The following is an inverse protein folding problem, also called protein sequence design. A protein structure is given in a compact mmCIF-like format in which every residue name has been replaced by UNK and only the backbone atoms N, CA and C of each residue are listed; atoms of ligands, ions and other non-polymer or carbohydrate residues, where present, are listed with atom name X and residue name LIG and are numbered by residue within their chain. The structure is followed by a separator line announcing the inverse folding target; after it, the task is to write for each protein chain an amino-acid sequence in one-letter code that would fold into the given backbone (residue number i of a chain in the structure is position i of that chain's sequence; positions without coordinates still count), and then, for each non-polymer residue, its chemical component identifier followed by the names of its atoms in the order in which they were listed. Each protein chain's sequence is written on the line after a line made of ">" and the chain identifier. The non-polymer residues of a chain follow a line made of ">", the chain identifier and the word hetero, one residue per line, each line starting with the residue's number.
data_IF_516105544112
#
_entry.id   IF_516105544112
#
_cell.length_a   1.000
_cell.length_b   1.000
_cell.length_c   1.000
_cell.angle_alpha   90.00
_cell.angle_beta   90.00
_cell.angle_gamma   90.00
#
_symmetry.space_group_name_H-M   'P 1'
#
loop_
_entity.id
_entity.type
_entity.pdbx_description
1 polymer ?
#
# COMPACT_ATOMS: atom_id res chain seq x y z
N UNK A 1 5.52 14.22 -33.28
CA UNK A 1 6.62 14.04 -32.26
C UNK A 1 6.81 12.45 -31.79
N UNK A 2 7.44 11.45 -32.42
CA UNK A 2 7.13 10.10 -32.68
C UNK A 2 7.41 9.60 -31.29
N UNK A 3 6.02 8.90 -30.98
CA UNK A 3 5.79 8.54 -29.11
C UNK A 3 6.84 7.12 -29.00
N UNK A 4 7.28 7.84 -28.31
CA UNK A 4 8.36 6.86 -27.54
C UNK A 4 7.69 5.51 -26.94
N UNK A 5 7.88 4.59 -27.51
CA UNK A 5 7.00 3.09 -27.46
C UNK A 5 8.25 2.13 -26.75
N UNK A 6 9.45 2.45 -26.42
CA UNK A 6 10.32 1.85 -25.21
C UNK A 6 9.79 1.27 -24.03
N UNK A 7 9.05 0.63 -23.98
CA UNK A 7 9.91 -0.75 -24.66
C UNK A 7 8.25 -1.64 -23.60
N UNK A 8 7.27 -2.34 -24.22
CA UNK A 8 6.50 -3.59 -23.37
C UNK A 8 7.35 -5.06 -23.21
N UNK A 9 8.59 -4.66 -23.44
CA UNK A 9 9.40 -5.65 -23.28
C UNK A 9 11.11 -5.01 -23.30
N UNK A 10 11.19 -4.49 -21.79
CA UNK A 10 12.40 -3.63 -21.31
C UNK A 10 13.68 -5.13 -21.73
N UNK A 11 15.14 -4.54 -22.15
CA UNK A 11 16.19 -5.52 -21.65
C UNK A 11 16.26 -5.82 -19.76
N UNK A 12 17.09 -6.59 -19.29
CA UNK A 12 16.85 -6.83 -17.85
C UNK A 12 17.72 -5.83 -17.13
N UNK A 13 18.74 -5.28 -17.85
CA UNK A 13 19.54 -4.01 -17.79
C UNK A 13 18.41 -2.54 -17.84
N UNK A 14 17.67 -2.28 -18.79
CA UNK A 14 17.13 -1.01 -18.92
C UNK A 14 15.34 -1.19 -17.68
N UNK A 15 15.36 -2.77 -17.43
CA UNK A 15 14.11 -2.88 -16.26
C UNK A 15 14.71 -2.66 -14.89
N UNK A 16 16.42 -2.90 -15.04
CA UNK A 16 17.16 -2.68 -13.42
C UNK A 16 17.27 -1.15 -13.32
N UNK A 17 18.06 -0.31 -14.23
CA UNK A 17 17.83 0.98 -14.34
C UNK A 17 16.76 1.87 -13.88
N UNK A 18 15.83 1.48 -14.67
CA UNK A 18 14.06 1.86 -14.39
C UNK A 18 13.50 1.84 -12.97
N UNK A 19 14.30 0.74 -12.33
CA UNK A 19 13.55 0.14 -11.31
C UNK A 19 14.00 1.40 -10.08
N UNK A 20 15.72 1.48 -10.19
CA UNK A 20 16.56 2.02 -9.57
C UNK A 20 16.11 3.32 -9.09
N UNK A 21 15.49 4.76 -10.67
CA UNK A 21 14.97 5.72 -10.71
C UNK A 21 13.64 5.68 -10.07
N UNK A 22 12.82 4.55 -10.48
CA UNK A 22 11.96 4.40 -9.90
C UNK A 22 11.59 4.54 -8.02
N UNK A 23 12.21 3.76 -7.74
CA UNK A 23 12.80 4.26 -6.19
C UNK A 23 13.22 4.87 -5.52
N UNK A 24 14.16 5.64 -6.43
CA UNK A 24 14.92 7.34 -5.97
C UNK A 24 13.61 8.01 -5.75
N UNK A 25 12.87 7.98 -7.18
CA UNK A 25 11.90 9.05 -7.27
C UNK A 25 10.67 9.00 -6.27
N UNK A 26 10.65 7.72 -6.16
CA UNK A 26 9.47 7.07 -4.45
C UNK A 26 10.00 7.75 -3.17
N UNK A 27 11.87 7.54 -2.71
CA UNK A 27 12.37 8.20 -1.62
C UNK A 27 11.82 9.22 -1.65
N UNK A 28 12.17 10.29 -2.67
CA UNK A 28 12.10 11.80 -3.06
C UNK A 28 11.04 11.90 -2.27
N UNK A 29 10.09 11.71 -2.86
CA UNK A 29 8.33 11.83 -3.14
C UNK A 29 8.28 11.70 -1.04
N UNK A 30 8.88 10.50 -0.35
CA UNK A 30 8.65 10.44 0.58
C UNK A 30 8.99 11.21 1.51
N UNK A 31 10.27 11.45 1.01
CA UNK A 31 10.88 12.77 2.18
C UNK A 31 10.18 14.07 2.01
N UNK A 32 9.90 14.44 0.42
CA UNK A 32 8.75 15.72 0.81
C UNK A 32 7.46 16.07 1.09
N UNK A 33 7.28 14.80 1.20
CA UNK A 33 5.77 14.59 2.23
C UNK A 33 5.83 14.58 3.67
N UNK A 34 7.07 14.05 3.72
CA UNK A 34 7.49 14.08 5.44
C UNK A 34 7.59 15.30 5.84
N UNK A 35 8.13 16.26 5.03
CA UNK A 35 9.23 17.20 5.05
C UNK A 35 7.65 18.56 5.10
N UNK A 36 6.56 17.90 4.83
CA UNK A 36 5.35 19.32 4.36
C UNK A 36 4.52 19.47 5.65
N UNK A 37 4.90 20.35 6.03
CA UNK A 37 4.09 21.32 7.32
C UNK A 37 2.67 20.76 7.51
N UNK A 38 1.70 21.06 6.57
CA UNK A 38 0.76 20.47 6.31
C UNK A 38 0.35 18.82 6.93
N UNK A 39 1.01 18.24 6.80
CA UNK A 39 1.15 16.61 7.23
C UNK A 39 1.53 16.26 8.31
N UNK A 40 2.15 17.37 8.95
CA UNK A 40 2.67 17.52 10.50
C UNK A 40 1.54 17.58 11.49
N UNK A 41 0.67 18.55 10.69
CA UNK A 41 -0.39 19.15 11.53
C UNK A 41 -1.92 17.84 11.81
N UNK A 42 -1.77 17.57 13.13
CA UNK A 42 -2.67 16.48 14.07
C UNK A 42 -3.99 16.45 13.56
N UNK A 43 -4.56 17.59 13.40
CA UNK A 43 -5.77 18.27 12.81
C UNK A 43 -5.67 17.74 11.47
N UNK A 44 -5.23 17.23 10.22
CA UNK A 44 -5.04 17.03 9.60
C UNK A 44 -5.11 15.67 9.30
N UNK A 45 -4.44 14.66 10.14
CA UNK A 45 -4.66 13.18 9.98
C UNK A 45 -6.16 12.81 11.18
N UNK A 46 -6.57 13.94 12.24
CA UNK A 46 -7.85 13.42 12.74
C UNK A 46 -8.93 13.09 11.72
N UNK A 47 -8.63 14.50 10.86
CA UNK A 47 -9.89 14.84 9.70
C UNK A 47 -9.90 13.29 9.00
N UNK A 48 -9.00 12.93 9.00
CA UNK A 48 -8.70 11.46 7.55
C UNK A 48 -9.11 9.87 8.46
N UNK A 49 -8.98 10.16 9.61
CA UNK A 49 -9.15 9.04 10.83
C UNK A 49 -10.20 8.01 10.34
N UNK A 50 -11.57 8.91 10.16
CA UNK A 50 -12.57 8.03 9.90
C UNK A 50 -12.63 7.40 8.53
N UNK A 51 -11.71 7.44 7.41
CA UNK A 51 -11.42 6.93 6.40
C UNK A 51 -10.75 5.24 6.35
N UNK A 52 -10.17 5.47 7.57
CA UNK A 52 -9.53 3.94 8.04
C UNK A 52 -10.32 3.31 9.21
N UNK A 53 -10.80 2.68 8.75
CA UNK A 53 -12.35 2.01 9.70
C UNK A 53 -13.21 0.88 9.20
N UNK A 54 -13.74 -0.40 9.44
CA UNK A 54 -14.71 -1.69 8.79
C UNK A 54 -15.73 -0.56 7.63
N UNK A 55 -15.72 -0.63 6.53
CA UNK A 55 -16.81 -0.44 5.80
C UNK A 55 -16.51 0.83 5.24
N UNK A 56 -15.52 1.83 5.82
CA UNK A 56 -15.03 3.11 4.87
C UNK A 56 -14.51 2.82 3.57
N UNK A 57 -13.94 1.90 3.01
CA UNK A 57 -13.77 1.50 1.75
C UNK A 57 -14.42 -0.08 1.21
N UNK A 58 -15.35 0.58 0.12
CA UNK A 58 -15.64 -0.41 -0.56
C UNK A 58 -14.79 -1.59 -1.58
N UNK A 59 -15.09 -3.00 -1.40
CA UNK A 59 -13.34 -3.70 -1.81
C UNK A 59 -14.82 -4.91 -2.37
N UNK A 60 -14.68 -5.37 -3.69
CA UNK A 60 -15.65 -6.05 -4.12
C UNK A 60 -15.07 -7.68 -4.13
N UNK A 61 -13.64 -7.66 -3.62
CA UNK A 61 -12.55 -8.87 -3.09
C UNK A 61 -13.31 -9.37 -1.73
N UNK A 62 -13.56 -8.65 -1.18
CA UNK A 62 -13.95 -8.42 0.76
C UNK A 62 -14.81 -9.90 0.93
N UNK A 63 -15.88 -9.73 -0.40
CA UNK A 63 -16.99 -11.08 0.14
C UNK A 63 -16.37 -12.53 0.18
N UNK A 64 -15.77 -12.96 -1.20
CA UNK A 64 -14.89 -13.58 -1.51
C UNK A 64 -14.17 -13.89 -0.28
N UNK A 65 -12.94 -13.06 -0.12
CA UNK A 65 -11.90 -13.38 0.83
C UNK A 65 -12.44 -13.89 2.48
N UNK A 66 -13.63 -13.36 2.77
CA UNK A 66 -14.58 -13.62 3.96
C UNK A 66 -14.81 -15.33 3.64
N UNK A 67 -15.15 -15.61 2.68
CA UNK A 67 -15.14 -17.24 2.35
C UNK A 67 -14.38 -18.13 2.68
N UNK A 68 -13.24 -17.90 2.18
CA UNK A 68 -11.95 -18.09 2.68
C UNK A 68 -11.10 -18.58 4.02
N UNK A 69 -11.75 -17.93 4.77
CA UNK A 69 -11.27 -17.51 6.03
C UNK A 69 -12.00 -18.24 7.25
N UNK A 70 -11.39 -18.35 8.26
CA UNK A 70 -11.95 -18.85 9.59
C UNK A 70 -11.50 -18.37 10.78
N UNK A 71 -12.42 -18.36 12.05
CA UNK A 71 -12.34 -17.70 13.30
C UNK A 71 -11.11 -17.70 13.85
N UNK A 72 -10.04 -18.69 13.26
CA UNK A 72 -9.21 -19.10 14.13
C UNK A 72 -7.99 -18.90 13.01
N UNK A 73 -7.84 -18.29 11.96
CA UNK A 73 -6.73 -18.32 10.89
C UNK A 73 -5.88 -17.14 11.34
N UNK A 74 -4.94 -16.56 11.18
CA UNK A 74 -3.99 -15.91 10.97
C UNK A 74 -3.65 -15.18 10.22
N UNK A 75 -3.83 -13.85 9.50
CA UNK A 75 -4.22 -13.59 7.67
C UNK A 75 -2.51 -12.44 8.08
N UNK A 76 -2.39 -12.38 7.03
CA UNK A 76 -1.15 -11.75 6.66
C UNK A 76 -1.17 -10.96 5.36
N UNK A 77 -1.33 -9.74 5.60
CA UNK A 77 -1.98 -9.08 4.42
C UNK A 77 -0.60 -7.78 3.66
N UNK A 78 -0.08 -8.05 2.99
CA UNK A 78 1.47 -8.07 2.21
C UNK A 78 0.88 -6.44 1.10
N UNK A 79 1.63 -5.59 2.04
CA UNK A 79 1.71 -3.94 0.71
C UNK A 79 0.11 -3.58 1.29
N UNK A 80 -0.40 -3.94 2.61
CA UNK A 80 -1.52 -3.91 2.83
C UNK A 80 -2.25 -1.85 2.98
N UNK A 81 -1.14 -1.09 2.83
CA UNK A 81 -0.83 0.21 2.57
C UNK A 81 -1.73 1.04 3.99
N UNK A 82 -2.90 1.74 3.69
CA UNK A 82 -4.32 2.13 4.68
C UNK A 82 -4.79 0.61 5.39
N UNK A 83 -4.79 -0.25 4.74
CA UNK A 83 -5.68 -1.64 5.25
C UNK A 83 -6.97 -1.90 4.49
N UNK A 84 -7.17 -1.70 3.46
CA UNK A 84 -8.76 -1.51 2.73
C UNK A 84 -8.89 -2.75 3.00
N UNK A 85 -8.00 -3.90 3.17
CA UNK A 85 -8.83 -5.33 3.20
C UNK A 85 -8.29 -5.96 4.79
N UNK A 86 -6.83 -5.77 5.44
CA UNK A 86 -6.43 -5.41 6.84
C UNK A 86 -7.58 -5.47 7.78
N UNK A 87 -8.17 -4.03 7.45
CA UNK A 87 -9.29 -3.80 8.53
C UNK A 87 -10.72 -4.26 8.28
N UNK A 88 -11.38 -4.46 7.42
CA UNK A 88 -12.38 -5.08 7.50
C UNK A 88 -12.43 -6.58 7.56
N UNK A 89 -10.86 -7.38 7.41
CA UNK A 89 -11.30 -8.85 7.49
C UNK A 89 -10.24 -8.79 8.96
N UNK A 90 -9.89 -8.14 9.73
CA UNK A 90 -9.69 -8.22 11.00
C UNK A 90 -10.84 -8.83 12.11
N UNK A 91 -11.93 -8.31 11.92
CA UNK A 91 -13.40 -8.87 12.13
C UNK A 91 -13.68 -10.76 12.24
N UNK A 92 -12.66 -11.00 11.08
CA UNK A 92 -13.36 -12.27 10.72
C UNK A 92 -12.25 -13.80 11.18
N UNK A 93 -11.36 -12.84 11.71
CA UNK A 93 -10.01 -14.03 11.94
C UNK A 93 -9.54 -13.53 13.69
N UNK A 94 -8.54 -14.30 13.69
CA UNK A 94 -8.15 -14.47 15.24
C UNK A 94 -7.08 -13.26 15.37
N UNK A 95 -6.49 -12.97 14.04
CA UNK A 95 -5.24 -12.03 14.25
C UNK A 95 -4.80 -12.02 12.25
N UNK A 96 -4.61 -10.57 12.56
CA UNK A 96 -3.72 -9.78 11.15
C UNK A 96 -2.61 -9.51 11.26
N UNK A 97 -1.47 -9.56 10.85
CA UNK A 97 -0.20 -9.16 10.47
C UNK A 97 -0.16 -8.62 9.39
N UNK A 98 0.29 -7.04 9.54
CA UNK A 98 0.52 -5.98 8.43
C UNK A 98 1.84 -6.07 8.13
N UNK A 99 2.50 -6.21 7.09
CA UNK A 99 3.59 -5.64 6.92
C UNK A 99 4.14 -4.89 5.94
N UNK A 100 4.35 -3.53 6.16
CA UNK A 100 4.89 -2.33 5.32
C UNK A 100 5.96 -3.17 4.51
N UNK A 101 5.85 -3.41 3.65
CA UNK A 101 7.11 -3.64 3.12
C UNK A 101 8.22 -2.42 3.07
N UNK A 102 9.17 -2.96 4.31
CA UNK A 102 10.25 -1.89 3.91
C UNK A 102 10.69 -2.21 3.31
N UNK A 103 11.58 -2.02 2.20
CA UNK A 103 12.49 -1.69 1.15
C UNK A 103 13.47 -2.26 2.44
N UNK A 104 14.01 -2.94 2.91
CA UNK A 104 15.65 -3.00 3.72
C UNK A 104 16.72 -2.35 2.83
N UNK A 105 17.46 -1.46 3.53
CA UNK A 105 18.51 -0.49 2.76
C UNK A 105 18.98 -1.40 2.19
N UNK A 106 19.13 -1.04 0.76
CA UNK A 106 20.10 -1.46 -0.08
C UNK A 106 21.40 -0.83 0.02
#
# INVERSE_FOLDING_TARGET
>A
MPEDTSAIRPTAEQAREAWHALVAAVQEQGARLTAAPELANEAFWTARVPMFRAGASESEELEYLRSLLRADDVLMDIGAGAGRLAIPLSESVARVNRRRQLLDDA
#
